data_IF_576528756733
#
_entry.id   IF_576528756733
#
_cell.length_a   1.000
_cell.length_b   1.000
_cell.length_c   1.000
_cell.angle_alpha   90.00
_cell.angle_beta   90.00
_cell.angle_gamma   90.00
#
_symmetry.space_group_name_H-M   'P 1'
#
loop_
_entity.id
_entity.type
_entity.pdbx_description
1 polymer ?
#
# COMPACT_ATOMS: atom_id res chain seq x y z
N UNK A 1 -7.48 7.67 -28.96
CA UNK A 1 -6.32 6.21 -28.96
C UNK A 1 -5.10 7.16 -28.88
N UNK A 2 -4.30 7.03 -27.59
CA UNK A 2 -3.92 6.08 -26.36
C UNK A 2 -3.95 6.77 -25.71
N UNK A 3 -4.34 6.65 -24.35
CA UNK A 3 -3.91 7.53 -22.68
C UNK A 3 -3.93 5.97 -22.17
N UNK A 4 -2.76 5.81 -22.09
CA UNK A 4 -2.00 4.46 -21.32
C UNK A 4 -1.65 5.03 -20.02
N UNK A 5 -2.35 4.79 -18.84
CA UNK A 5 -2.24 4.44 -17.73
C UNK A 5 -0.57 4.46 -17.23
N UNK A 6 -0.03 5.05 -16.43
CA UNK A 6 1.31 4.54 -15.15
C UNK A 6 1.09 4.33 -14.03
N UNK A 7 0.80 3.07 -13.87
CA UNK A 7 -0.16 2.77 -12.66
C UNK A 7 0.77 1.90 -11.87
N UNK A 8 2.01 1.67 -11.42
CA UNK A 8 3.16 1.00 -11.32
C UNK A 8 4.41 1.37 -10.50
N UNK A 9 4.61 2.33 -9.87
CA UNK A 9 5.76 2.60 -9.30
C UNK A 9 5.83 3.15 -7.32
N UNK A 10 4.74 3.46 -7.25
CA UNK A 10 4.39 3.20 -5.46
C UNK A 10 3.37 2.74 -5.14
N UNK A 11 3.15 1.58 -4.64
CA UNK A 11 2.44 0.56 -4.58
C UNK A 11 1.93 1.51 -2.96
N UNK A 12 2.48 1.87 -2.37
CA UNK A 12 2.13 2.73 -1.14
C UNK A 12 1.88 4.27 -1.14
N UNK A 13 1.43 4.78 -2.80
CA UNK A 13 1.12 6.10 -2.85
C UNK A 13 0.11 5.78 -3.88
N UNK A 14 -0.19 4.35 -4.27
CA UNK A 14 -1.64 4.07 -5.26
C UNK A 14 -2.74 3.53 -4.47
N UNK A 15 -2.40 3.05 -3.31
CA UNK A 15 -2.76 2.10 -2.77
C UNK A 15 -2.50 2.46 -0.96
N UNK A 16 -3.89 2.84 -0.36
CA UNK A 16 -3.54 3.38 1.04
C UNK A 16 -2.89 2.57 2.11
N UNK A 17 -2.57 3.13 3.06
CA UNK A 17 -1.15 2.22 4.00
C UNK A 17 -1.99 0.86 4.41
N UNK A 18 -3.52 0.71 4.68
CA UNK A 18 -4.36 -0.36 4.96
C UNK A 18 -4.53 -1.71 3.77
N UNK A 19 -4.32 -1.36 2.61
CA UNK A 19 -4.10 -2.16 1.44
C UNK A 19 -2.58 -2.47 1.55
N UNK A 20 -1.65 -1.89 1.83
CA UNK A 20 -0.22 -2.47 1.37
C UNK A 20 -0.21 -2.89 3.09
N UNK A 21 -0.40 -3.20 3.76
CA UNK A 21 -0.29 -3.99 5.23
C UNK A 21 -1.18 -5.27 4.96
N UNK A 22 -2.42 -5.41 4.24
CA UNK A 22 -3.16 -6.37 4.20
C UNK A 22 -2.63 -7.23 3.38
N UNK A 23 -2.28 -6.86 2.32
CA UNK A 23 -1.47 -8.06 0.66
C UNK A 23 -0.27 -7.96 1.35
N UNK A 24 0.32 -7.52 2.06
CA UNK A 24 2.04 -7.87 2.75
C UNK A 24 1.65 -9.17 3.79
N UNK A 25 0.50 -8.70 4.50
CA UNK A 25 -0.12 -10.06 5.32
C UNK A 25 -0.35 -11.08 4.21
N UNK A 26 -1.45 -11.04 3.53
CA UNK A 26 -1.86 -12.48 2.68
C UNK A 26 -0.78 -12.70 1.90
N UNK A 27 1.03 -12.52 1.99
CA UNK A 27 2.28 -13.40 0.97
C UNK A 27 1.57 -14.53 2.35
N UNK A 28 1.70 -14.21 3.57
CA UNK A 28 2.00 -15.52 4.57
C UNK A 28 0.68 -16.37 4.95
N UNK A 29 -0.29 -16.15 4.75
CA UNK A 29 -1.60 -16.71 4.96
C UNK A 29 -2.09 -17.02 4.02
N UNK A 30 -2.59 -16.65 3.09
CA UNK A 30 -2.83 -17.46 1.80
C UNK A 30 -1.53 -18.53 1.19
N UNK A 31 -2.37 -19.88 1.32
CA UNK A 31 -1.83 -21.22 1.69
C UNK A 31 -2.03 -21.47 -0.09
N UNK A 32 -0.95 -21.00 -0.67
CA UNK A 32 -0.17 -21.57 -2.08
C UNK A 32 1.39 -21.27 -1.46
N UNK A 33 2.51 -21.87 -1.45
CA UNK A 33 2.80 -23.36 -2.10
C UNK A 33 3.07 -22.64 -3.72
N UNK A 34 3.20 -21.71 -4.67
CA UNK A 34 3.89 -21.24 -5.29
C UNK A 34 5.21 -21.10 -5.12
N UNK A 35 6.27 -21.90 -5.36
CA UNK A 35 7.58 -21.47 -5.47
C UNK A 35 7.42 -19.82 -6.23
N UNK A 36 8.40 -19.18 -6.00
CA UNK A 36 8.46 -18.17 -6.66
C UNK A 36 8.95 -18.50 -8.00
N UNK A 37 8.57 -18.35 -9.02
CA UNK A 37 8.50 -18.81 -10.48
C UNK A 37 10.15 -18.43 -11.03
N UNK A 38 10.31 -17.32 -10.32
CA UNK A 38 11.99 -16.92 -10.35
C UNK A 38 12.89 -18.34 -10.18
N UNK A 39 13.40 -19.33 -10.95
CA UNK A 39 14.48 -20.40 -10.76
C UNK A 39 15.69 -19.67 -10.33
N UNK A 40 15.81 -18.00 -10.78
CA UNK A 40 16.95 -17.51 -11.01
C UNK A 40 16.63 -15.99 -10.75
N UNK A 41 17.62 -15.24 -9.81
CA UNK A 41 17.76 -13.24 -9.96
C UNK A 41 18.46 -13.25 -10.89
N UNK A 42 18.58 -12.15 -11.69
CA UNK A 42 18.77 -11.48 -12.70
C UNK A 42 20.10 -10.44 -11.97
N UNK A 43 21.34 -10.62 -12.36
CA UNK A 43 22.01 -9.68 -12.47
C UNK A 43 21.61 -8.01 -12.70
N UNK A 44 22.10 -7.02 -11.57
CA UNK A 44 21.96 -5.59 -12.22
C UNK A 44 23.07 -4.79 -12.20
N UNK A 45 23.56 -4.29 -12.97
CA UNK A 45 24.97 -3.71 -12.96
C UNK A 45 25.14 -2.30 -13.49
N UNK A 46 25.59 -1.41 -13.36
CA UNK A 46 25.82 0.15 -14.18
C UNK A 46 26.19 -0.44 -15.57
N UNK A 47 26.21 0.42 -16.32
CA UNK A 47 26.42 0.24 -18.05
C UNK A 47 28.00 0.38 -17.78
N UNK A 48 29.02 0.06 -18.13
CA UNK A 48 29.98 0.02 -18.22
C UNK A 48 30.67 1.09 -19.24
N UNK A 49 29.18 1.02 -20.41
CA UNK A 49 29.76 1.59 -21.46
C UNK A 49 28.44 2.50 -21.74
N UNK A 50 28.24 3.72 -22.55
CA UNK A 50 27.17 4.13 -23.11
C UNK A 50 26.07 3.23 -23.67
N UNK A 51 24.74 3.26 -22.66
CA UNK A 51 24.16 2.52 -23.64
C UNK A 51 23.62 3.36 -25.01
N UNK A 52 23.01 2.80 -25.75
CA UNK A 52 22.41 3.90 -27.20
C UNK A 52 21.10 4.97 -26.53
N UNK A 53 21.28 6.41 -27.00
CA UNK A 53 20.91 7.31 -26.90
C UNK A 53 19.19 7.30 -26.20
N UNK A 54 19.07 7.65 -24.93
CA UNK A 54 17.48 7.52 -24.42
C UNK A 54 17.23 6.11 -23.72
N UNK A 55 18.16 5.30 -23.85
CA UNK A 55 18.03 3.98 -23.06
C UNK A 55 18.77 3.72 -21.80
N UNK A 56 17.84 3.59 -20.82
CA UNK A 56 17.94 3.44 -19.23
C UNK A 56 18.16 1.66 -18.57
N UNK A 57 17.20 1.01 -19.53
CA UNK A 57 17.58 -0.45 -18.76
C UNK A 57 17.72 -1.82 -20.71
N UNK A 58 19.21 -1.79 -20.13
CA UNK A 58 19.35 -3.13 -21.12
C UNK A 58 19.63 -4.41 -20.78
N UNK A 59 18.62 -5.53 -21.20
CA UNK A 59 18.65 -6.94 -20.94
C UNK A 59 20.03 -7.79 -21.78
N UNK A 60 21.02 -8.31 -21.33
CA UNK A 60 21.53 -8.71 -21.97
C UNK A 60 22.35 -10.33 -21.39
N UNK A 61 22.71 -11.29 -22.35
CA UNK A 61 22.84 -12.47 -21.84
C UNK A 61 22.76 -12.73 -20.40
N UNK A 62 21.30 -12.34 -19.37
CA UNK A 62 20.52 -12.42 -18.02
C UNK A 62 21.09 -11.20 -17.27
N UNK A 63 21.82 -10.14 -17.65
CA UNK A 63 22.31 -9.59 -17.09
C UNK A 63 21.03 -7.94 -17.20
N UNK A 64 20.54 -7.18 -16.56
CA UNK A 64 20.41 -5.96 -16.76
C UNK A 64 21.38 -4.70 -16.34
N UNK A 65 21.84 -4.01 -17.33
CA UNK A 65 22.85 -2.81 -17.20
C UNK A 65 21.38 -1.46 -17.29
N UNK A 66 21.93 -0.75 -16.88
CA UNK A 66 21.22 0.54 -16.18
C UNK A 66 22.53 1.81 -16.73
N UNK A 67 21.38 2.72 -17.14
CA UNK A 67 22.18 4.07 -17.23
C UNK A 67 20.97 4.85 -16.46
N UNK A 68 21.37 6.06 -16.11
CA UNK A 68 20.37 7.20 -16.11
C UNK A 68 20.20 7.77 -16.71
N UNK A 69 18.44 8.25 -16.45
CA UNK A 69 18.08 9.18 -17.03
C UNK A 69 18.57 10.75 -17.25
N UNK A 70 19.03 11.35 -18.64
CA UNK A 70 18.90 12.82 -18.92
C UNK A 70 18.17 13.63 -17.63
N UNK A 71 18.35 14.59 -16.92
CA UNK A 71 17.84 15.82 -16.04
C UNK A 71 16.09 15.57 -17.10
N UNK A 72 15.29 15.84 -16.03
CA UNK A 72 13.68 15.80 -16.62
C UNK A 72 12.80 14.92 -17.06
N UNK A 73 14.33 13.93 -17.22
CA UNK A 73 13.28 12.38 -17.71
C UNK A 73 13.64 11.25 -16.75
N UNK A 74 12.48 9.92 -16.25
CA UNK A 74 12.55 8.89 -16.30
C UNK A 74 12.74 8.27 -16.79
N UNK A 75 13.36 6.56 -15.82
CA UNK A 75 13.10 5.57 -16.54
C UNK A 75 12.04 4.83 -16.09
N UNK A 76 10.75 4.38 -17.47
CA UNK A 76 9.51 3.52 -16.61
C UNK A 76 9.94 1.96 -16.67
N UNK A 77 11.27 1.54 -15.82
CA UNK A 77 11.76 0.45 -15.70
C UNK A 77 10.66 -1.01 -15.39
N UNK A 78 9.70 -0.52 -14.49
CA UNK A 78 8.79 -1.54 -14.20
C UNK A 78 7.39 -1.83 -14.83
N UNK A 79 7.69 -0.82 -15.84
CA UNK A 79 6.88 -0.95 -17.25
C UNK A 79 6.86 -2.15 -18.16
N UNK A 80 8.18 -1.59 -17.98
CA UNK A 80 9.65 -2.77 -19.52
C UNK A 80 9.88 -4.18 -18.68
N UNK A 81 10.25 -3.88 -17.36
CA UNK A 81 10.51 -5.47 -16.99
C UNK A 81 10.38 -6.66 -17.29
N UNK A 82 10.41 -7.46 -18.41
CA UNK A 82 12.20 -7.77 -18.17
C UNK A 82 13.04 -7.20 -19.35
N UNK A 83 12.09 -6.12 -20.01
CA UNK A 83 12.49 -5.81 -21.66
C UNK A 83 13.41 -4.48 -21.62
N UNK A 84 13.74 -3.98 -22.59
CA UNK A 84 14.59 -3.11 -22.85
C UNK A 84 13.81 -1.79 -22.27
N UNK A 85 14.03 -0.70 -21.93
CA UNK A 85 13.41 0.31 -21.42
C UNK A 85 14.47 1.94 -22.09
N UNK A 86 13.62 2.94 -21.95
CA UNK A 86 13.89 3.81 -22.59
C UNK A 86 13.65 4.83 -21.39
N UNK A 87 14.40 6.38 -21.28
CA UNK A 87 13.84 7.61 -20.62
C UNK A 87 12.51 8.27 -21.18
N UNK A 88 11.99 8.12 -20.63
CA UNK A 88 10.72 9.10 -21.10
C UNK A 88 10.33 10.62 -20.20
N UNK A 89 9.91 11.68 -20.85
CA UNK A 89 10.04 12.84 -20.62
C UNK A 89 8.77 13.51 -19.68
N UNK A 90 8.99 13.95 -18.42
CA UNK A 90 8.25 14.49 -17.62
C UNK A 90 7.57 13.54 -16.62
N UNK A 91 7.08 14.04 -15.65
CA UNK A 91 5.65 13.42 -15.04
C UNK A 91 4.73 14.46 -14.89
N UNK A 92 3.44 14.00 -15.90
CA UNK A 92 2.14 14.62 -15.60
C UNK A 92 1.68 13.45 -14.60
N UNK A 93 1.87 14.17 -13.38
CA UNK A 93 0.93 13.99 -12.32
C UNK A 93 -0.69 13.98 -12.92
N UNK A 94 -1.44 12.90 -12.88
CA UNK A 94 -2.52 13.01 -13.31
C UNK A 94 -3.64 13.38 -12.01
N UNK A 95 -3.54 14.98 -12.32
CA UNK A 95 -4.07 16.00 -10.88
C UNK A 95 -6.02 15.63 -11.14
N UNK A 96 -6.12 14.56 -10.39
CA UNK A 96 -7.64 14.06 -9.84
C UNK A 96 -7.51 15.04 -8.94
N UNK A 97 -8.75 15.48 -9.16
CA UNK A 97 -9.80 16.64 -8.21
C UNK A 97 -9.21 15.98 -6.62
N UNK A 98 -9.43 17.34 -6.11
CA UNK A 98 -9.85 17.09 -4.38
C UNK A 98 -10.62 16.32 -3.94
N UNK A 99 -10.66 15.58 -3.13
CA UNK A 99 -11.67 15.06 -2.04
C UNK A 99 -12.69 16.20 -1.08
N UNK A 100 -13.45 15.81 -0.97
CA UNK A 100 -14.15 16.79 0.23
C UNK A 100 -13.20 16.84 1.86
N UNK A 101 -13.14 17.75 1.98
CA UNK A 101 -11.89 18.34 2.92
C UNK A 101 -10.67 18.55 2.33
N UNK A 102 -10.15 18.37 1.38
CA UNK A 102 -9.32 18.76 0.47
C UNK A 102 -9.08 20.53 0.51
N UNK A 103 -7.63 20.83 -0.31
CA UNK A 103 -8.23 22.31 -0.50
C UNK A 103 -8.28 22.75 -2.27
N UNK A 104 -9.13 23.77 -2.16
CA UNK A 104 -9.89 23.93 -3.24
C UNK A 104 -9.49 25.61 -3.75
N UNK A 105 -9.99 25.79 -4.97
CA UNK A 105 -9.93 27.48 -5.61
C UNK A 105 -11.01 27.43 -6.35
N UNK A 106 -11.71 26.50 -6.67
CA UNK A 106 -12.79 26.45 -7.35
C UNK A 106 -13.20 24.99 -7.77
N UNK A 107 -14.36 24.66 -8.33
CA UNK A 107 -15.31 23.78 -8.30
C UNK A 107 -14.49 22.43 -9.35
N UNK A 108 -13.81 22.96 -10.24
CA UNK A 108 -12.99 22.50 -11.02
C UNK A 108 -12.06 21.17 -10.50
N UNK A 109 -11.57 21.68 -8.84
CA UNK A 109 -10.56 21.50 -8.19
C UNK A 109 -11.08 20.43 -6.98
N UNK A 110 -12.65 20.00 -7.19
CA UNK A 110 -13.19 19.11 -6.58
C UNK A 110 -13.74 17.89 -7.23
N UNK A 111 -13.50 16.90 -6.76
CA UNK A 111 -14.53 15.77 -7.12
C UNK A 111 -15.38 15.27 -7.25
N UNK A 112 -16.57 14.67 -8.17
CA UNK A 112 -18.04 14.57 -8.04
C UNK A 112 -18.70 15.95 -7.65
N UNK A 113 -19.66 15.70 -7.02
CA UNK A 113 -21.24 16.70 -6.87
C UNK A 113 -20.09 17.83 -5.85
N UNK A 114 -19.14 17.52 -5.10
CA UNK A 114 -18.84 18.25 -3.80
C UNK A 114 -17.96 19.26 -4.76
N UNK A 115 -18.39 20.71 -4.03
CA UNK A 115 -18.02 22.27 -4.66
C UNK A 115 -17.20 22.95 -2.95
N UNK A 116 -16.41 23.75 -4.42
CA UNK A 116 -15.60 24.45 -3.24
C UNK A 116 -15.88 25.61 -2.42
N UNK A 117 -16.16 25.70 -1.29
CA UNK A 117 -16.60 26.33 -0.85
C UNK A 117 -15.53 27.80 -0.59
N UNK A 118 -15.90 28.69 -1.03
CA UNK A 118 -14.81 30.43 -1.58
C UNK A 118 -14.64 30.77 0.00
N UNK A 119 -15.13 30.60 1.02
CA UNK A 119 -14.43 31.14 2.51
C UNK A 119 -13.85 30.26 3.10
N UNK A 120 -13.81 28.56 2.85
CA UNK A 120 -13.09 27.96 4.07
C UNK A 120 -11.59 27.73 2.83
N UNK A 121 -11.98 27.84 1.87
CA UNK A 121 -11.17 27.22 0.36
C UNK A 121 -11.23 25.72 0.56
N UNK A 122 -12.02 25.19 1.33
CA UNK A 122 -11.95 23.34 0.98
C UNK A 122 -13.31 23.27 0.32
N UNK A 123 -13.06 21.80 -0.41
CA UNK A 123 -14.62 20.58 -1.02
C UNK A 123 -15.31 20.42 -0.28
N UNK A 124 -16.73 20.88 -0.07
CA UNK A 124 -17.41 20.34 0.25
C UNK A 124 -18.47 19.57 -0.15
N UNK A 125 -18.19 18.33 0.60
CA UNK A 125 -19.59 17.16 0.03
C UNK A 125 -21.15 17.59 0.41
N UNK A 126 -21.70 16.80 -0.07
CA UNK A 126 -23.13 16.34 0.59
C UNK A 126 -23.46 15.56 2.31
N UNK A 127 -24.02 16.30 3.05
CA UNK A 127 -24.55 16.07 4.29
C UNK A 127 -25.53 15.07 4.15
N UNK A 128 -26.06 14.47 5.28
CA UNK A 128 -27.14 12.74 5.56
C UNK A 128 -28.56 13.89 4.48
N UNK A 129 -29.01 13.02 3.96
CA UNK A 129 -30.46 12.95 3.17
C UNK A 129 -29.69 13.58 1.43
N UNK A 130 -28.58 14.14 1.22
CA UNK A 130 -28.04 14.71 0.04
C UNK A 130 -27.73 13.72 -0.83
N UNK A 131 -28.58 13.95 -2.24
CA UNK A 131 -27.85 12.62 -3.37
C UNK A 131 -26.76 12.63 -3.92
N UNK A 132 -26.36 11.32 -3.64
CA UNK A 132 -24.96 11.00 -4.25
C UNK A 132 -24.83 9.56 -5.32
N UNK A 133 -24.04 9.90 -6.43
CA UNK A 133 -23.71 8.75 -7.24
C UNK A 133 -23.11 8.08 -6.93
N UNK A 134 -21.28 8.68 -5.99
CA UNK A 134 -20.60 7.92 -5.75
C UNK A 134 -20.22 8.73 -4.85
N UNK A 135 -18.92 7.96 -3.66
CA UNK A 135 -18.45 8.33 -2.52
C UNK A 135 -17.60 9.70 -2.38
N UNK A 136 -17.40 10.21 -3.32
CA UNK A 136 -16.54 11.55 -3.49
C UNK A 136 -17.93 13.07 -3.52
N UNK A 137 -19.02 12.41 -3.20
CA UNK A 137 -20.06 13.16 -3.57
C UNK A 137 -20.70 13.72 -2.24
N UNK A 138 -20.10 12.93 -0.95
CA UNK A 138 -20.28 13.11 0.03
C UNK A 138 -18.99 13.32 1.59
N UNK A 139 -19.67 14.47 2.12
CA UNK A 139 -19.34 15.21 3.14
C UNK A 139 -18.25 14.21 3.84
N UNK A 140 -16.56 14.93 4.59
CA UNK A 140 -16.16 14.51 5.57
C UNK A 140 -16.96 13.45 6.97
N UNK A 141 -17.21 12.48 6.95
CA UNK A 141 -18.04 11.84 7.87
C UNK A 141 -19.30 11.22 7.73
N UNK A 142 -19.31 11.51 6.14
CA UNK A 142 -20.39 10.75 5.51
C UNK A 142 -20.10 9.58 4.53
N UNK A 143 -20.84 9.01 4.35
CA UNK A 143 -20.58 7.77 3.22
C UNK A 143 -21.66 7.62 2.04
N UNK A 144 -21.62 7.62 1.16
CA UNK A 144 -23.09 7.53 -0.18
C UNK A 144 -23.24 6.19 -0.03
N UNK A 145 -24.73 6.02 0.88
CA UNK A 145 -25.53 4.75 1.45
C UNK A 145 -26.34 4.64 -0.01
N UNK A 146 -26.05 3.54 -0.51
CA UNK A 146 -27.17 3.36 -1.57
C UNK A 146 -27.84 1.98 -1.42
N UNK A 147 -29.05 2.32 -1.30
CA UNK A 147 -30.44 1.23 -0.91
C UNK A 147 -31.42 1.34 -2.19
N UNK A 148 -31.39 0.52 -3.11
CA UNK A 148 -32.72 0.27 -3.80
C UNK A 148 -33.58 1.60 -4.87
N UNK A 149 -33.81 2.07 -4.46
CA UNK A 149 -34.20 3.51 -4.94
C UNK A 149 -33.79 4.63 -4.85
N UNK A 150 -32.98 5.16 -4.06
CA UNK A 150 -32.19 6.16 -3.45
C UNK A 150 -30.43 6.12 -2.72
N UNK A 151 -29.79 6.81 -3.45
CA UNK A 151 -28.27 6.98 -2.85
C UNK A 151 -28.70 8.37 -2.38
N UNK A 152 -28.26 8.31 -1.17
CA UNK A 152 -27.72 9.47 -0.28
C UNK A 152 -26.71 9.39 0.66
N UNK A 153 -25.96 10.62 0.86
CA UNK A 153 -24.99 10.32 1.89
C UNK A 153 -25.71 10.61 3.45
N UNK A 154 -25.23 9.22 4.04
CA UNK A 154 -25.34 8.92 5.59
C UNK A 154 -24.50 9.19 6.41
N UNK A 155 -24.48 9.70 7.34
CA UNK A 155 -23.41 9.80 8.54
C UNK A 155 -22.52 8.26 8.80
N UNK A 156 -21.19 8.19 8.74
CA UNK A 156 -20.55 6.63 9.12
C UNK A 156 -20.79 6.29 10.16
N UNK A 157 -21.54 5.68 10.92
CA UNK A 157 -20.89 4.34 11.51
C UNK A 157 -20.11 4.32 12.94
N UNK A 158 -20.85 4.94 14.12
CA UNK A 158 -20.17 4.62 15.70
C UNK A 158 -19.50 3.15 16.07
N UNK A 159 -18.73 3.13 17.01
CA UNK A 159 -18.15 1.37 17.44
C UNK A 159 -19.98 1.13 17.66
N UNK A 160 -20.14 -0.55 17.48
CA UNK A 160 -21.10 -1.12 17.92
C UNK A 160 -22.49 -0.74 16.99
N UNK A 161 -22.36 0.01 15.69
CA UNK A 161 -22.47 0.42 14.88
C UNK A 161 -22.92 -0.78 13.56
N UNK A 162 -23.85 -1.06 12.61
CA UNK A 162 -23.92 -2.31 11.57
C UNK A 162 -23.12 -1.19 10.58
N UNK A 163 -22.13 -2.48 10.09
CA UNK A 163 -21.51 -1.92 8.72
C UNK A 163 -21.69 -3.47 7.84
N UNK A 164 -21.10 -3.24 6.55
CA UNK A 164 -21.88 -4.11 5.56
C UNK A 164 -20.80 -4.10 4.31
N UNK A 165 -21.13 -4.70 3.58
CA UNK A 165 -20.53 -5.10 2.34
C UNK A 165 -20.51 -3.86 1.17
N UNK A 166 -19.86 -3.39 -0.11
CA UNK A 166 -20.01 -2.55 -0.68
C UNK A 166 -21.33 -2.86 -1.53
N UNK A 167 -22.21 -2.90 -1.16
CA UNK A 167 -23.82 -3.31 -1.45
C UNK A 167 -24.41 -1.80 -1.07
N UNK A 168 -24.27 -1.99 0.30
CA UNK A 168 -24.99 -1.47 1.81
C UNK A 168 -23.71 -0.14 1.48
N UNK A 169 -22.76 -0.07 1.37
CA UNK A 169 -21.64 1.38 1.57
C UNK A 169 -21.44 1.40 3.02
N UNK A 170 -21.52 0.48 3.98
CA UNK A 170 -21.92 1.21 5.34
C UNK A 170 -20.84 1.07 6.04
N UNK A 171 -20.20 1.93 5.81
CA UNK A 171 -18.51 2.20 6.35
C UNK A 171 -19.16 2.42 8.08
N UNK A 172 -17.94 2.46 8.96
CA UNK A 172 -17.90 3.06 10.17
C UNK A 172 -16.86 3.87 9.79
N UNK A 173 -16.56 4.89 10.71
CA UNK A 173 -15.66 5.65 10.99
C UNK A 173 -14.47 5.69 11.04
N UNK A 174 -13.46 6.15 10.24
CA UNK A 174 -11.93 5.79 9.90
C UNK A 174 -11.02 5.27 10.75
N UNK A 175 -11.40 5.75 12.18
CA UNK A 175 -10.50 4.89 13.12
C UNK A 175 -11.01 3.08 13.69
N UNK A 176 -12.23 2.80 12.89
CA UNK A 176 -12.62 1.90 13.24
C UNK A 176 -12.59 0.45 11.87
N UNK A 177 -13.04 -0.45 12.16
CA UNK A 177 -13.25 -1.62 10.90
C UNK A 177 -14.22 -2.38 11.36
N UNK A 178 -14.58 -3.01 9.92
CA UNK A 178 -16.29 -3.90 10.29
C UNK A 178 -15.50 -5.23 10.67
N UNK A 179 -16.54 -5.76 11.42
CA UNK A 179 -16.43 -7.13 11.38
C UNK A 179 -17.39 -8.08 11.99
N UNK A 180 -18.02 -9.07 11.32
CA UNK A 180 -19.29 -9.41 11.04
C UNK A 180 -20.57 -8.57 11.26
N UNK A 181 -20.60 -7.59 10.59
CA UNK A 181 -21.09 -6.25 10.55
C UNK A 181 -21.49 -5.80 11.52
N UNK A 182 -20.27 -5.82 12.39
CA UNK A 182 -20.59 -4.36 13.44
C UNK A 182 -18.75 -3.76 13.38
N UNK A 183 -19.10 -2.72 13.70
CA UNK A 183 -17.90 -1.57 13.68
C UNK A 183 -17.15 -1.74 15.05
N UNK A 184 -15.92 -2.15 15.24
CA UNK A 184 -14.85 -2.56 16.28
C UNK A 184 -13.99 -1.53 16.20
N UNK A 185 -12.74 -1.61 16.94
CA UNK A 185 -11.65 -1.31 17.41
C UNK A 185 -10.77 -1.96 16.33
N UNK A 186 -9.61 -0.51 15.74
CA UNK A 186 -8.53 -1.62 14.96
C UNK A 186 -7.81 -1.86 15.89
N UNK A 187 -7.15 -3.08 15.61
CA UNK A 187 -5.87 -3.60 16.59
C UNK A 187 -6.22 -4.19 17.69
N UNK A 188 -7.61 -4.50 17.82
CA UNK A 188 -8.34 -4.72 19.44
C UNK A 188 -8.44 -6.43 20.02
N UNK A 189 -8.31 -6.88 18.63
CA UNK A 189 -8.90 -8.55 18.88
C UNK A 189 -7.73 -9.57 19.70
N UNK A 190 -7.25 -10.04 20.51
CA UNK A 190 -6.83 -11.00 20.87
C UNK A 190 -6.24 -12.04 19.51
N UNK A 191 -5.41 -12.80 20.19
CA UNK A 191 -4.75 -14.22 19.71
C UNK A 191 -5.94 -15.30 19.61
N UNK A 192 -6.14 -15.88 18.59
CA UNK A 192 -7.29 -17.27 19.19
C UNK A 192 -8.83 -16.21 18.48
N UNK A 193 -8.95 -15.09 18.61
CA UNK A 193 -10.62 -14.98 17.94
C UNK A 193 -10.57 -15.05 16.73
N UNK A 194 -11.95 -15.60 15.80
CA UNK A 194 -12.59 -15.67 14.95
C UNK A 194 -12.77 -14.12 14.75
N UNK A 195 -12.57 -13.64 13.29
CA UNK A 195 -12.74 -12.54 12.48
C UNK A 195 -13.34 -12.52 11.15
N UNK A 196 -13.64 -11.95 10.60
CA UNK A 196 -14.41 -11.79 8.86
C UNK A 196 -12.41 -11.50 8.46
N UNK A 197 -12.37 -12.57 7.15
CA UNK A 197 -11.03 -12.34 6.56
C UNK A 197 -10.51 -11.07 6.46
N UNK A 198 -11.70 -10.06 5.47
CA UNK A 198 -11.05 -8.64 4.94
C UNK A 198 -10.76 -7.82 5.79
N UNK A 199 -11.11 -7.34 7.56
CA UNK A 199 -10.91 -7.04 8.18
C UNK A 199 -9.51 -7.64 9.19
N UNK A 200 -9.68 -8.86 9.40
CA UNK A 200 -8.58 -9.46 9.72
C UNK A 200 -7.15 -8.59 10.33
N UNK A 201 -6.61 -8.32 9.43
CA UNK A 201 -4.77 -7.51 8.93
C UNK A 201 -5.67 -6.13 10.34
N UNK A 202 -6.73 -5.65 9.84
CA UNK A 202 -6.79 -4.55 10.84
C UNK A 202 -7.43 -4.70 12.17
N UNK A 203 -8.18 -5.82 12.46
CA UNK A 203 -8.63 -6.34 13.79
C UNK A 203 -7.72 -7.17 14.75
N UNK A 204 -7.31 -7.40 14.16
CA UNK A 204 -6.18 -8.63 15.12
C UNK A 204 -4.60 -7.86 15.79
N UNK A 205 -4.77 -7.90 16.96
CA UNK A 205 -3.60 -7.16 18.14
C UNK A 205 -2.30 -6.96 17.59
N UNK A 206 -2.46 -8.22 16.70
CA UNK A 206 -0.86 -8.23 16.09
C UNK A 206 -0.29 -7.95 14.65
N UNK A 207 -2.01 -7.34 14.05
CA UNK A 207 -1.81 -7.36 12.70
C UNK A 207 -1.48 -8.49 11.67
N UNK A 208 -2.02 -10.35 12.62
CA UNK A 208 -2.15 -10.88 11.53
C UNK A 208 -2.83 -12.02 12.21
N UNK A 209 -2.90 -12.63 11.04
CA UNK A 209 -4.09 -13.60 11.15
C UNK A 209 -3.79 -14.67 9.83
N UNK A 210 -4.64 -16.09 10.63
CA UNK A 210 -4.21 -17.31 9.88
C UNK A 210 -5.65 -17.16 8.80
N UNK A 211 -5.83 -17.38 7.90
CA UNK A 211 -7.32 -18.26 7.37
C UNK A 211 -7.59 -19.18 7.72
N UNK A 212 -9.08 -19.61 7.93
CA UNK A 212 -9.84 -21.00 8.49
C UNK A 212 -9.94 -21.81 7.36
N UNK A 213 -10.94 -22.84 7.30
CA UNK A 213 -11.38 -23.64 6.41
C UNK A 213 -12.88 -23.04 5.74
N UNK A 214 -13.32 -22.41 6.42
CA UNK A 214 -14.60 -21.30 6.43
C UNK A 214 -14.08 -20.08 5.24
N UNK A 215 -14.60 -20.13 3.70
CA UNK A 215 -14.68 -19.08 3.65
C UNK A 215 -14.87 -17.71 4.17
N UNK A 216 -14.26 -16.67 3.80
CA UNK A 216 -14.37 -15.38 4.82
C UNK A 216 -14.04 -15.21 6.02
N UNK A 217 -13.54 -16.45 6.54
CA UNK A 217 -13.20 -16.46 8.33
C UNK A 217 -11.84 -16.51 8.11
N UNK A 218 -10.69 -15.62 9.25
CA UNK A 218 -10.01 -16.02 9.92
C UNK A 218 -9.62 -15.94 11.19
N UNK A 219 -8.60 -16.39 11.73
CA UNK A 219 -8.58 -16.10 13.52
C UNK A 219 -7.08 -15.30 13.70
N UNK A 220 -7.45 -14.82 14.35
CA UNK A 220 -5.91 -13.71 14.78
C UNK A 220 -5.12 -14.97 15.81
N UNK A 221 -3.77 -14.67 14.76
CA UNK A 221 -2.86 -14.71 15.58
C UNK A 221 -1.39 -14.01 15.69
N UNK A 222 -0.59 -14.85 16.72
CA UNK A 222 1.16 -13.98 17.30
C UNK A 222 1.96 -13.90 15.64
N UNK A 223 2.74 -12.76 15.54
CA UNK A 223 3.30 -12.09 13.95
C UNK A 223 4.35 -13.23 14.39
N UNK A 224 4.99 -14.13 12.64
CA UNK A 224 5.73 -14.69 12.82
C UNK A 224 6.78 -14.30 12.38
N UNK A 225 8.00 -15.20 13.08
CA UNK A 225 9.15 -13.99 13.15
C UNK A 225 10.23 -15.10 12.38
N UNK A 226 11.31 -14.34 11.87
CA UNK A 226 12.54 -14.67 10.86
C UNK A 226 13.29 -15.56 12.40
N UNK A 227 14.20 -16.60 11.75
CA UNK A 227 14.88 -17.13 12.84
C UNK A 227 16.30 -16.35 13.57
N UNK A 228 16.66 -16.30 14.61
CA UNK A 228 17.55 -15.60 15.49
C UNK A 228 18.68 -15.47 14.70
N UNK A 229 18.95 -14.97 13.94
CA UNK A 229 20.58 -14.97 12.89
C UNK A 229 20.29 -13.64 12.24
N UNK A 230 21.80 -13.30 12.35
CA UNK A 230 21.58 -11.57 11.41
C UNK A 230 21.21 -11.20 10.56
N UNK A 231 20.39 -10.38 10.74
CA UNK A 231 19.51 -9.79 9.10
C UNK A 231 20.20 -9.10 8.17
N UNK A 232 20.74 -9.53 6.77
CA UNK A 232 19.67 -9.70 5.64
C UNK A 232 20.05 -11.79 5.98
N UNK A 233 19.16 -12.19 5.92
CA UNK A 233 19.25 -13.56 5.43
C UNK A 233 19.20 -13.71 4.05
N UNK A 234 20.28 -14.19 3.35
CA UNK A 234 20.43 -14.27 2.19
C UNK A 234 19.66 -15.51 1.77
N UNK A 235 18.68 -16.39 0.34
CA UNK A 235 18.43 -17.25 -0.49
C UNK A 235 18.54 -17.16 -1.37
N UNK A 236 18.47 -18.69 -1.88
CA UNK A 236 18.39 -19.15 -3.44
C UNK A 236 16.71 -18.52 -4.03
N UNK A 237 16.82 -18.10 -5.24
CA UNK A 237 16.15 -18.43 -6.02
C UNK A 237 15.45 -19.37 -6.69
N UNK A 238 13.99 -19.52 -6.04
CA UNK A 238 13.02 -20.33 -5.71
C UNK A 238 13.18 -21.48 -4.69
N UNK A 239 13.45 -21.02 -3.59
CA UNK A 239 13.36 -21.56 -2.33
C UNK A 239 12.32 -20.74 -1.45
N UNK A 240 12.66 -21.34 -0.37
CA UNK A 240 11.19 -21.04 0.50
C UNK A 240 12.02 -20.29 2.08
N UNK A 241 11.71 -19.57 2.34
CA UNK A 241 12.16 -18.86 3.72
C UNK A 241 10.86 -19.16 5.06
N UNK A 242 12.03 -19.31 6.08
CA UNK A 242 10.79 -20.25 6.74
C UNK A 242 10.84 -19.48 7.97
N UNK A 243 9.64 -18.79 8.83
CA UNK A 243 9.71 -19.06 10.23
C UNK A 243 10.28 -18.88 11.31
N UNK A 244 10.61 -18.53 12.57
CA UNK A 244 11.47 -20.02 13.35
C UNK A 244 10.95 -20.58 14.09
N UNK A 245 9.70 -20.86 13.33
CA UNK A 245 8.65 -22.03 14.16
C UNK A 245 8.89 -22.96 13.11
N UNK A 246 8.94 -22.87 11.89
CA UNK A 246 9.11 -23.55 10.64
C UNK A 246 7.54 -23.46 10.27
N UNK A 247 6.33 -22.65 10.59
CA UNK A 247 4.84 -22.75 10.54
C UNK A 247 4.71 -22.30 9.15
N UNK A 248 5.15 -21.15 9.11
CA UNK A 248 5.24 -19.91 7.60
C UNK A 248 6.61 -19.75 7.30
N UNK A 249 5.94 -20.05 6.04
CA UNK A 249 7.41 -19.42 4.43
C UNK A 249 6.41 -18.89 3.83
N UNK A 250 7.48 -17.85 3.20
CA UNK A 250 7.57 -16.80 1.69
C UNK A 250 8.45 -17.22 1.25
N UNK A 251 8.22 -16.86 -0.10
CA UNK A 251 9.33 -17.17 -1.03
C UNK A 251 10.54 -16.39 -1.27
N UNK A 252 11.68 -17.01 -1.42
CA UNK A 252 12.77 -15.17 -1.73
C UNK A 252 13.06 -14.58 -2.66
N UNK A 253 13.02 -13.81 -2.03
CA UNK A 253 12.84 -12.50 -3.04
C UNK A 253 14.49 -12.04 -3.78
N UNK A 254 14.06 -11.71 -5.17
CA UNK A 254 15.37 -11.28 -5.71
C UNK A 254 16.21 -9.99 -5.22
N UNK A 255 16.93 -9.49 -5.05
CA UNK A 255 17.97 -8.04 -4.52
C UNK A 255 17.86 -7.57 -5.92
N UNK A 256 17.94 -6.44 -5.94
CA UNK A 256 18.67 -5.21 -7.17
C UNK A 256 20.24 -4.99 -7.11
N UNK A 257 21.08 -6.32 -7.53
CA UNK A 257 22.22 -6.34 -7.00
C UNK A 257 23.01 -6.99 -8.27
N UNK A 258 24.11 -6.38 -8.31
CA UNK A 258 25.32 -6.80 -9.07
C UNK A 258 25.46 -8.52 -9.18
N UNK A 259 24.67 -8.94 -8.30
CA UNK A 259 25.49 -10.32 -7.81
C UNK A 259 24.25 -11.72 -8.23
N UNK A 260 23.05 -11.04 -8.74
CA UNK A 260 21.74 -11.37 -8.70
C UNK A 260 21.38 -12.12 -7.19
N UNK A 261 21.87 -12.18 -6.47
CA UNK A 261 21.82 -12.53 -5.07
C UNK A 261 19.88 -11.76 -3.91
N UNK A 262 19.36 -13.19 -3.81
CA UNK A 262 17.91 -13.11 -2.94
C UNK A 262 18.20 -13.30 -1.87
N UNK A 263 16.98 -12.74 -1.30
CA UNK A 263 17.08 -12.67 0.43
C UNK A 263 16.05 -12.98 0.72
N UNK A 264 15.65 -13.59 1.99
CA UNK A 264 14.20 -13.18 2.83
C UNK A 264 13.34 -11.92 3.03
N UNK A 265 12.58 -11.83 2.21
CA UNK A 265 11.96 -10.39 2.96
C UNK A 265 11.21 -10.61 4.45
N UNK A 266 10.54 -9.74 5.36
CA UNK A 266 10.88 -9.56 6.70
C UNK A 266 9.61 -10.64 6.83
N UNK A 267 9.59 -11.31 8.09
CA UNK A 267 8.26 -11.91 8.42
C UNK A 267 7.59 -10.42 9.72
N UNK A 268 6.06 -10.63 9.63
CA UNK A 268 5.48 -9.84 10.60
C UNK A 268 5.75 -9.53 11.89
N UNK A 269 6.31 -9.88 11.84
CA UNK A 269 7.30 -10.00 13.63
C UNK A 269 8.33 -9.79 13.88
N UNK A 270 9.04 -9.60 12.73
CA UNK A 270 10.19 -9.37 12.74
C UNK A 270 10.56 -7.30 13.27
N UNK A 271 11.90 -7.15 13.63
CA UNK A 271 11.81 -5.62 14.40
C UNK A 271 11.14 -4.70 13.51
N UNK A 272 11.75 -4.57 12.10
CA UNK A 272 11.56 -3.78 11.14
C UNK A 272 10.31 -3.83 10.76
N UNK A 273 9.35 -4.55 10.66
CA UNK A 273 7.85 -4.73 10.29
C UNK A 273 7.18 -4.26 11.81
N UNK A 274 7.47 -4.50 12.90
CA UNK A 274 6.98 -4.30 14.39
C UNK A 274 7.26 -2.78 14.69
N UNK A 275 8.38 -2.14 13.51
CA UNK A 275 7.95 -0.50 13.46
C UNK A 275 7.43 0.50 12.70
N UNK A 276 6.89 -0.60 11.58
CA UNK A 276 6.36 -0.20 10.75
C UNK A 276 4.58 -0.37 10.90
N UNK A 277 4.16 -1.56 11.91
CA UNK A 277 2.87 -2.08 12.53
C UNK A 277 2.33 -0.93 13.95
N UNK A 278 3.84 -0.43 14.51
CA UNK A 278 3.96 0.53 15.70
C UNK A 278 3.12 1.58 14.66
N UNK A 279 3.77 2.84 14.22
CA UNK A 279 3.73 3.94 13.16
C UNK A 279 2.09 3.67 12.68
N UNK A 280 2.01 2.73 12.06
CA UNK A 280 0.42 2.37 11.04
C UNK A 280 -0.63 2.22 12.29
N UNK A 281 -0.72 1.64 13.51
CA UNK A 281 -1.51 1.56 14.80
C UNK A 281 -1.53 3.22 14.77
N UNK A 282 -0.61 3.57 15.04
CA UNK A 282 -0.84 5.24 15.57
C UNK A 282 -1.32 6.26 14.83
N UNK A 283 -1.25 6.00 13.30
CA UNK A 283 -1.87 6.89 12.32
C UNK A 283 -3.26 6.37 12.32
N UNK A 284 -3.86 4.81 11.99
CA UNK A 284 -4.78 4.46 11.94
C UNK A 284 -5.75 4.96 13.59
N UNK A 285 -5.01 5.11 14.60
CA UNK A 285 -6.14 5.55 15.57
C UNK A 285 -6.52 6.88 15.80
N UNK A 286 -5.42 7.22 14.97
CA UNK A 286 -5.21 8.99 15.51
C UNK A 286 -6.72 9.82 15.58
N UNK A 287 -7.13 10.59 15.95
CA UNK A 287 -8.31 10.64 16.36
C UNK A 287 -8.73 12.00 15.00
N UNK A 288 -7.96 12.59 14.50
CA UNK A 288 -7.89 13.53 13.42
C UNK A 288 -7.95 12.76 12.08
N UNK A 289 -7.75 11.57 11.76
CA UNK A 289 -8.33 10.83 10.97
C UNK A 289 -9.61 10.30 10.52
N UNK A 290 -10.69 11.00 11.26
CA UNK A 290 -11.83 10.88 11.24
C UNK A 290 -12.35 12.18 10.90
N UNK A 291 -12.06 13.59 10.88
CA UNK A 291 -11.81 14.82 10.16
C UNK A 291 -11.30 14.55 8.25
N UNK A 292 -10.73 13.11 7.67
CA UNK A 292 -9.92 12.83 6.69
C UNK A 292 -11.29 12.97 5.86
N UNK A 293 -11.56 12.44 4.44
CA UNK A 293 -12.68 11.32 3.87
C UNK A 293 -12.21 10.48 3.65
N UNK A 294 -12.68 9.37 3.66
CA UNK A 294 -12.36 7.39 3.91
C UNK A 294 -11.61 7.34 2.81
N UNK A 295 -11.55 8.06 1.67
CA UNK A 295 -10.70 8.10 0.65
C UNK A 295 -9.70 8.44 0.73
N UNK A 296 -9.45 9.49 1.32
CA UNK A 296 -7.93 9.84 1.59
C UNK A 296 -7.10 9.47 2.95
N UNK A 297 -7.70 8.05 3.18
CA UNK A 297 -7.01 7.46 4.81
C UNK A 297 -5.84 6.27 3.93
N UNK A 298 -5.07 6.91 4.26
CA UNK A 298 -3.46 6.87 4.25
C UNK A 298 -2.57 7.45 3.06
N UNK A 299 -3.66 8.57 2.80
CA UNK A 299 -2.98 9.70 1.68
C UNK A 299 -2.13 10.68 2.33
N UNK A 300 -1.12 11.71 1.77
CA UNK A 300 -0.71 12.79 2.20
C UNK A 300 -1.39 13.57 2.89
N UNK A 301 -2.95 13.57 1.59
CA UNK A 301 -4.05 14.78 1.43
C UNK A 301 -4.53 15.20 2.75
N UNK A 302 -4.56 13.81 3.82
CA UNK A 302 -5.16 13.74 4.85
C UNK A 302 -5.08 14.87 5.66
N UNK A 303 -5.80 16.03 5.96
CA UNK A 303 -5.55 17.32 6.63
C UNK A 303 -5.53 16.98 7.95
N UNK A 304 -6.41 16.41 8.54
CA UNK A 304 -6.86 16.03 9.97
C UNK A 304 -5.38 14.91 10.89
N UNK A 305 -4.81 14.21 9.99
CA UNK A 305 -3.51 13.67 10.40
C UNK A 305 -2.50 14.52 10.73
N UNK A 306 -1.68 14.76 11.27
CA UNK A 306 -0.09 15.75 11.54
C UNK A 306 0.96 15.04 10.73
N UNK A 307 1.21 15.95 10.13
CA UNK A 307 2.51 15.28 8.58
C UNK A 307 3.32 14.44 9.65
N UNK A 308 4.08 14.70 10.38
CA UNK A 308 5.52 13.82 10.90
C UNK A 308 4.73 12.70 11.56
N UNK A 309 3.29 12.28 11.74
CA UNK A 309 2.66 10.54 12.10
C UNK A 309 2.43 10.34 10.84
N UNK A 310 2.08 11.11 9.58
CA UNK A 310 2.21 10.10 8.24
C UNK A 310 3.35 9.96 7.61
N UNK A 311 4.15 10.93 7.93
CA UNK A 311 5.74 10.35 7.26
C UNK A 311 6.30 9.56 8.08
N UNK A 312 6.07 9.37 9.38
CA UNK A 312 6.74 8.17 10.20
C UNK A 312 5.92 6.91 9.65
N UNK A 313 4.49 6.65 9.21
CA UNK A 313 4.12 5.39 8.43
C UNK A 313 4.36 5.19 7.30
N UNK A 314 4.93 6.24 6.83
CA UNK A 314 5.31 6.18 5.27
C UNK A 314 6.53 5.70 5.05
N UNK A 315 7.56 6.65 5.98
CA UNK A 315 8.92 5.85 5.52
C UNK A 315 9.17 4.41 6.21
N UNK A 316 8.53 4.10 7.50
CA UNK A 316 8.38 2.84 7.60
C UNK A 316 7.80 1.82 6.79
N UNK A 317 6.62 1.83 6.45
CA UNK A 317 6.12 1.09 5.33
C UNK A 317 7.49 1.29 4.25
N UNK A 318 7.89 2.15 3.38
CA UNK A 318 8.87 2.19 2.53
C UNK A 318 10.16 0.82 3.10
N UNK A 319 10.15 0.91 4.18
CA UNK A 319 11.60 0.27 4.95
C UNK A 319 11.45 -1.05 4.63
N UNK A 320 9.77 -1.33 4.96
CA UNK A 320 9.13 -2.88 4.48
C UNK A 320 9.14 -3.15 3.11
N UNK A 321 8.42 -2.38 2.59
CA UNK A 321 8.31 -2.59 1.14
C UNK A 321 9.90 -2.78 0.34
N UNK A 322 10.61 -1.63 0.44
CA UNK A 322 11.77 -2.34 -0.11
C UNK A 322 13.24 -2.76 0.25
N UNK A 323 12.95 -3.65 1.69
CA UNK A 323 13.55 -4.55 2.82
C UNK A 323 14.61 -5.31 1.74
N UNK A 324 14.11 -6.16 0.74
CA UNK A 324 15.15 -7.17 0.57
C UNK A 324 15.61 -5.90 -1.45
N UNK A 325 14.78 -4.85 -2.04
CA UNK A 325 14.92 -4.52 -2.81
C UNK A 325 16.53 -3.44 -2.73
N UNK A 326 16.82 -2.84 -1.70
CA UNK A 326 17.69 -1.89 -1.15
C UNK A 326 18.96 -2.70 -0.91
N UNK A 327 19.46 -3.87 -0.78
CA UNK A 327 20.49 -4.36 -0.64
C UNK A 327 21.29 -4.84 -1.48
N UNK A 328 22.69 -4.15 -1.34
CA UNK A 328 23.70 -4.66 -2.75
C UNK A 328 23.66 -3.19 -3.74
N UNK A 329 22.81 -2.31 -3.60
CA UNK A 329 22.64 -1.64 -5.17
C UNK A 329 24.01 -0.69 -5.27
N UNK A 330 24.23 -0.68 -6.48
CA UNK A 330 25.32 -0.16 -6.91
C UNK A 330 24.31 1.09 -7.29
N UNK A 331 25.26 2.75 -7.69
CA UNK A 331 24.66 3.71 -7.92
C UNK A 331 23.59 4.02 -8.38
N UNK A 332 23.99 3.23 -10.15
CA UNK A 332 22.35 3.25 -11.01
C UNK A 332 21.25 3.04 -10.43
N UNK A 333 21.48 1.98 -9.86
CA UNK A 333 20.53 1.10 -9.36
C UNK A 333 19.76 1.65 -8.34
N UNK A 334 20.21 2.10 -7.22
CA UNK A 334 19.34 3.68 -6.65
C UNK A 334 19.02 4.35 -7.04
N UNK A 335 19.53 5.45 -8.42
CA UNK A 335 19.22 6.42 -9.14
C UNK A 335 17.61 6.02 -9.82
N UNK A 336 17.51 4.67 -10.52
CA UNK A 336 16.76 3.91 -11.34
C UNK A 336 15.75 2.93 -10.67
N UNK A 337 16.22 2.50 -10.19
CA UNK A 337 14.99 1.14 -9.73
C UNK A 337 14.65 1.55 -8.48
N UNK A 338 15.28 1.93 -7.31
CA UNK A 338 15.00 1.63 -5.68
C UNK A 338 15.30 3.22 -5.37
N UNK A 339 14.68 4.31 -6.32
CA UNK A 339 14.87 6.02 -6.20
C UNK A 339 13.92 6.42 -5.06
N UNK A 340 12.74 6.02 -4.95
CA UNK A 340 11.74 5.86 -3.81
C UNK A 340 12.02 5.89 -2.49
N UNK A 341 13.25 4.92 -2.38
CA UNK A 341 13.58 4.31 -1.09
C UNK A 341 14.97 5.45 -0.50
N UNK A 342 15.88 6.11 -1.14
CA UNK A 342 16.98 6.84 -1.20
C UNK A 342 16.40 8.47 -0.83
N UNK A 343 15.63 8.74 -0.84
CA UNK A 343 15.26 10.58 -1.36
C UNK A 343 13.93 10.72 -0.54
#
# INVERSE_FOLDING_TARGET
MEKVLLLALLAVSCFGFQDFHTSYIQRFTRAHKEPSKATYCEPYLCSPKALIPNQCVYPVDGNNYLQTCPSGSFCPWALSSPFNASCVQGSTALSYGGLPGDACKSKADCQGLSVCNQVTGVCEGGKTGAFCNDQPDCDVGFNCHNVEQAASCQPVNNLGGTCGNYLTMNLCKNTLTCNYGKCINLFSLQDGTLVENDSAALACQSGFYELTQQPGQAVCKSAPKSPKVAMPISCSAGTMCKSSDNKYQTPCQCGFNSMGQGYCPLFPGDDLYQQYLTALKKYMTYPGLNDCHYLDVGMPTCSGVPKPIYEEVEATATEVEFYVAKFGNDRCVKNIITSSYWY
#
